data_IF_063160024860
#
_entry.id   IF_063160024860
#
_cell.length_a   1.000
_cell.length_b   1.000
_cell.length_c   1.000
_cell.angle_alpha   90.00
_cell.angle_beta   90.00
_cell.angle_gamma   90.00
#
_symmetry.space_group_name_H-M   'P 1'
#
loop_
_entity.id
_entity.type
_entity.pdbx_description
1 polymer ?
#
# COMPACT_ATOMS: atom_id res chain seq x y z
N UNK A 1 3.03 -5.96 -3.10
CA UNK A 1 3.92 -4.94 -2.22
C UNK A 1 3.21 -3.73 -3.07
N UNK A 2 3.67 -2.51 -2.30
CA UNK A 2 3.22 -1.14 -1.94
C UNK A 2 4.25 0.07 -1.86
N UNK A 3 4.22 1.11 -2.31
CA UNK A 3 4.97 2.15 -2.15
C UNK A 3 3.99 3.64 -2.12
N UNK A 4 4.69 4.84 -1.55
CA UNK A 4 4.03 6.09 -1.87
C UNK A 4 3.83 6.85 -3.25
N UNK A 5 4.87 5.91 -4.04
CA UNK A 5 4.74 6.27 -5.47
C UNK A 5 3.59 5.71 -6.00
N UNK A 6 2.97 4.25 -5.79
CA UNK A 6 1.81 3.56 -5.98
C UNK A 6 0.84 4.72 -5.66
N UNK A 7 0.81 4.71 -4.52
CA UNK A 7 -0.21 5.43 -4.15
C UNK A 7 -0.90 7.07 -5.11
N UNK A 8 0.30 7.94 -5.02
CA UNK A 8 0.50 8.85 -6.33
C UNK A 8 0.39 8.75 -7.01
N UNK A 9 0.84 7.48 -7.85
CA UNK A 9 0.59 7.33 -9.14
C UNK A 9 -1.32 7.16 -9.35
N UNK A 10 -1.51 6.05 -8.41
CA UNK A 10 -3.09 6.15 -8.34
C UNK A 10 -4.17 6.50 -8.22
N UNK A 11 -3.76 7.92 -7.76
CA UNK A 11 -4.39 9.23 -7.62
C UNK A 11 -4.71 9.21 -5.62
N UNK A 12 -4.32 8.89 -5.24
CA UNK A 12 -4.32 9.07 -3.74
C UNK A 12 -4.16 10.03 -3.06
N UNK A 13 -3.37 11.52 -3.81
CA UNK A 13 -2.65 12.31 -3.40
C UNK A 13 -1.52 13.08 -4.64
N UNK A 14 -1.36 14.06 -4.02
CA UNK A 14 0.08 14.74 -5.14
C UNK A 14 0.94 14.30 -4.67
N UNK A 15 1.40 14.07 -3.80
CA UNK A 15 3.06 13.99 -2.79
C UNK A 15 2.87 13.24 -1.73
N UNK A 16 4.30 12.83 -1.68
CA UNK A 16 4.58 11.86 -0.15
C UNK A 16 3.80 11.64 1.33
N UNK A 17 3.87 13.23 1.34
CA UNK A 17 2.88 14.00 2.80
C UNK A 17 1.68 13.72 2.36
N UNK A 18 0.84 13.79 1.37
CA UNK A 18 -0.31 13.93 1.32
C UNK A 18 -0.93 12.45 1.25
N UNK A 19 0.04 11.02 0.95
CA UNK A 19 -0.47 9.47 0.45
C UNK A 19 0.24 8.94 2.10
N UNK A 20 1.05 9.90 3.23
CA UNK A 20 1.51 8.97 3.76
C UNK A 20 0.10 9.10 5.14
N UNK A 21 -0.81 9.21 4.72
CA UNK A 21 -2.07 8.96 5.91
C UNK A 21 -2.73 7.71 5.22
N UNK A 22 -2.31 7.06 4.38
CA UNK A 22 -2.71 5.66 3.66
C UNK A 22 -1.68 4.79 3.18
N UNK A 23 -0.57 5.06 3.17
CA UNK A 23 1.27 4.10 2.83
C UNK A 23 0.47 2.81 4.33
N UNK A 24 0.43 3.33 5.29
CA UNK A 24 0.41 2.03 6.57
C UNK A 24 -0.63 1.29 6.33
N UNK A 25 -1.96 1.57 6.23
CA UNK A 25 -3.10 0.57 6.50
C UNK A 25 -4.23 0.31 5.26
N UNK A 26 -3.68 1.53 4.15
CA UNK A 26 -4.63 1.40 3.24
C UNK A 26 -4.46 0.63 1.77
N UNK A 27 -4.97 -0.24 0.89
CA UNK A 27 -4.68 -0.57 -0.18
C UNK A 27 -4.49 0.05 -1.63
N UNK A 28 -3.40 0.44 -2.37
CA UNK A 28 -3.83 1.34 -3.43
C UNK A 28 -4.76 0.66 -4.44
N UNK A 29 -5.24 -0.58 -4.44
CA UNK A 29 -6.59 -0.72 -5.10
C UNK A 29 -7.86 0.02 -4.77
N UNK A 30 -8.14 0.67 -3.56
CA UNK A 30 -8.97 1.54 -3.43
C UNK A 30 -9.08 2.50 -4.02
N UNK A 31 -7.67 3.21 -4.81
CA UNK A 31 -7.70 4.27 -5.36
C UNK A 31 -7.92 4.04 -6.81
N UNK A 32 -7.76 2.76 -7.46
CA UNK A 32 -7.75 2.19 -8.55
C UNK A 32 -9.36 1.52 -8.93
N UNK A 33 -10.12 1.69 -8.32
CA UNK A 33 -10.97 0.95 -8.25
C UNK A 33 -11.06 -0.70 -8.40
N UNK A 34 -9.71 -1.27 -7.55
CA UNK A 34 -9.82 -2.85 -7.78
C UNK A 34 -10.95 -3.61 -7.22
N UNK A 35 -11.45 -4.57 -7.13
CA UNK A 35 -12.45 -5.21 -6.68
C UNK A 35 -11.76 -5.94 -5.44
N UNK A 36 -12.76 -6.08 -4.51
CA UNK A 36 -12.50 -6.34 -3.11
C UNK A 36 -11.90 -7.70 -2.82
N UNK A 37 -11.57 -8.39 -1.97
CA UNK A 37 -10.86 -9.49 -1.01
C UNK A 37 -10.87 -10.66 -2.41
N UNK A 38 -9.86 -11.55 -2.60
CA UNK A 38 -9.81 -12.80 -3.60
C UNK A 38 -8.98 -14.05 -2.71
N UNK A 39 -9.42 -14.83 -3.18
CA UNK A 39 -8.94 -15.99 -2.69
C UNK A 39 -7.69 -16.22 -2.60
N UNK A 40 -6.70 -15.88 -3.88
CA UNK A 40 -5.71 -16.22 -4.70
C UNK A 40 -5.24 -14.92 -4.69
N UNK A 41 -4.00 -14.27 -4.60
CA UNK A 41 -2.98 -13.06 -5.28
C UNK A 41 -2.85 -13.69 -6.84
N UNK A 42 -3.48 -12.12 -7.62
CA UNK A 42 -2.79 -12.62 -9.23
C UNK A 42 -1.92 -11.26 -9.31
N UNK A 43 -1.23 -10.89 -8.34
CA UNK A 43 -0.11 -9.93 -8.69
C UNK A 43 -1.30 -8.89 -8.96
N UNK A 44 -2.17 -8.57 -9.16
CA UNK A 44 -3.05 -6.65 -9.52
C UNK A 44 -3.50 -6.39 -7.99
N UNK A 45 -3.63 -5.22 -8.24
CA UNK A 45 -3.83 -4.03 -6.66
C UNK A 45 -5.25 -4.87 -6.42
N UNK A 46 -4.89 -4.68 -5.04
CA UNK A 46 -6.68 -4.97 -4.28
C UNK A 46 -7.61 -4.08 -3.09
N UNK A 47 -8.06 -4.06 -3.11
CA UNK A 47 -8.99 -3.32 -1.64
C UNK A 47 -9.00 -4.07 -0.09
N UNK A 48 -8.27 -5.30 0.09
CA UNK A 48 -8.43 -6.09 1.07
C UNK A 48 -9.14 -4.84 2.51
N UNK A 49 -8.21 -4.25 2.51
CA UNK A 49 -8.23 -2.98 3.93
C UNK A 49 -9.70 -2.47 3.66
N UNK A 50 -10.63 -2.40 2.71
CA UNK A 50 -11.51 -1.58 2.32
C UNK A 50 -11.04 -0.16 3.06
N UNK A 51 -10.48 0.49 2.69
CA UNK A 51 -9.76 1.73 3.24
C UNK A 51 -9.79 1.89 4.92
N UNK A 52 -9.22 0.71 5.24
CA UNK A 52 -8.67 0.95 6.85
C UNK A 52 -10.25 -0.11 7.78
N UNK A 53 -10.91 -0.35 6.94
CA UNK A 53 -12.47 -0.98 8.00
C UNK A 53 -11.67 -2.45 8.96
N UNK A 54 -11.07 -2.73 7.55
CA UNK A 54 -10.48 -4.21 8.17
C UNK A 54 -9.35 -4.30 8.66
N UNK A 55 -9.17 -4.70 10.16
CA UNK A 55 -8.08 -4.85 10.59
C UNK A 55 -7.41 -5.80 10.75
N UNK A 56 -7.07 -6.24 9.19
CA UNK A 56 -6.19 -7.72 9.01
C UNK A 56 -4.35 -7.68 9.32
N UNK A 57 -3.90 -6.78 9.67
CA UNK A 57 -2.61 -6.07 10.15
C UNK A 57 -2.11 -7.17 10.76
N UNK A 58 -0.78 -7.60 10.76
CA UNK A 58 -0.07 -8.18 11.78
C UNK A 58 0.91 -7.29 12.59
N UNK A 59 1.37 -6.15 12.03
CA UNK A 59 1.92 -4.82 12.60
C UNK A 59 1.29 -4.15 13.31
N UNK A 60 1.45 -3.64 14.52
CA UNK A 60 0.75 -2.82 15.47
C UNK A 60 2.08 -1.90 15.58
N UNK A 61 1.80 -0.36 15.32
CA UNK A 61 2.72 0.71 15.91
C UNK A 61 1.89 1.47 16.94
N UNK A 62 2.68 1.72 18.14
CA UNK A 62 2.06 2.15 19.75
C UNK A 62 2.92 3.18 19.62
N UNK A 63 2.15 4.78 19.95
CA UNK A 63 2.54 5.68 19.74
C UNK A 63 2.85 5.94 21.61
N UNK A 64 3.68 7.15 21.86
CA UNK A 64 3.68 7.79 22.97
C UNK A 64 2.95 7.72 23.87
N UNK A 65 1.12 8.38 23.53
CA UNK A 65 0.28 8.72 23.91
C UNK A 65 -0.61 7.26 24.11
N UNK A 66 -0.10 6.17 23.55
CA UNK A 66 -0.29 4.37 23.80
C UNK A 66 -1.76 4.24 22.80
N UNK A 67 -1.73 5.28 21.50
CA UNK A 67 -2.86 4.92 20.38
C UNK A 67 -1.79 3.71 19.73
N UNK A 68 -3.03 2.57 18.84
CA UNK A 68 -2.69 1.48 18.18
C UNK A 68 -2.69 1.65 17.23
N UNK A 69 -1.65 2.26 16.22
CA UNK A 69 -2.36 1.80 14.96
C UNK A 69 -2.32 0.87 14.12
N UNK A 70 -2.87 -0.02 13.50
CA UNK A 70 -2.67 -1.01 12.94
C UNK A 70 -1.93 -0.98 11.80
N UNK A 71 -1.07 -1.57 11.06
CA UNK A 71 -0.28 -1.09 10.05
C UNK A 71 0.52 -2.40 9.08
N UNK A 72 0.49 -2.55 7.76
CA UNK A 72 1.65 -3.11 6.75
C UNK A 72 3.03 -3.17 7.10
N UNK A 73 2.96 -4.74 7.54
CA UNK A 73 4.88 -4.91 7.45
C UNK A 73 5.44 -4.33 6.33
N UNK A 74 6.87 -3.65 6.95
CA UNK A 74 7.97 -3.49 6.06
C UNK A 74 8.54 -4.19 5.31
N UNK A 75 8.46 -3.77 3.60
CA UNK A 75 9.20 -4.79 3.16
C UNK A 75 10.54 -4.77 3.32
N UNK A 76 11.48 -6.03 3.04
CA UNK A 76 12.63 -5.58 3.35
C UNK A 76 13.60 -5.44 2.64
N UNK A 77 14.45 -4.95 2.59
CA UNK A 77 15.67 -3.96 1.50
C UNK A 77 15.86 -4.39 0.24
N UNK A 78 15.67 -5.75 -0.20
CA UNK A 78 15.66 -6.69 -1.36
C UNK A 78 14.33 -6.15 -1.54
N UNK A 79 12.97 -6.84 -1.37
CA UNK A 79 11.98 -6.47 -2.18
C UNK A 79 11.47 -5.31 -2.32
N UNK A 80 11.70 -4.22 -1.47
CA UNK A 80 11.97 -2.95 -1.71
C UNK A 80 12.74 -2.15 -2.67
N UNK A 81 13.43 -2.83 -3.60
CA UNK A 81 14.57 -2.95 -4.45
C UNK A 81 13.86 -3.18 -6.00
N UNK A 82 13.42 -4.18 -5.16
CA UNK A 82 12.70 -5.31 -6.61
C UNK A 82 11.64 -4.64 -7.05
N UNK A 83 10.52 -4.10 -6.32
CA UNK A 83 9.39 -3.26 -5.88
C UNK A 83 10.06 -2.17 -7.42
N UNK A 84 10.59 -1.29 -6.60
CA UNK A 84 11.12 0.06 -7.41
C UNK A 84 11.85 -0.10 -9.00
N UNK A 85 12.50 -1.26 -8.66
CA UNK A 85 12.84 -1.91 -10.27
C UNK A 85 11.75 -2.29 -11.32
N UNK A 86 11.31 -2.48 -10.64
CA UNK A 86 9.81 -3.23 -11.49
C UNK A 86 8.57 -1.95 -12.00
N UNK A 87 8.75 -1.16 -10.95
CA UNK A 87 7.75 -0.23 -11.34
C UNK A 87 8.54 0.97 -12.17
N UNK A 88 9.72 0.93 -12.12
CA UNK A 88 10.40 1.70 -13.16
C UNK A 88 10.27 1.21 -14.50
N UNK A 89 10.52 -0.29 -14.52
CA UNK A 89 10.53 -1.10 -16.28
C UNK A 89 9.12 -1.08 -16.74
N UNK A 90 8.00 -1.15 -15.92
CA UNK A 90 6.54 -1.22 -16.58
C UNK A 90 6.64 0.00 -17.00
N UNK A 91 7.05 1.49 -16.98
CA UNK A 91 6.70 2.86 -17.16
C UNK A 91 7.66 2.87 -19.15
N UNK A 92 8.65 1.85 -19.60
CA UNK A 92 10.03 1.79 -20.39
C UNK A 92 8.98 1.54 -21.64
N UNK A 93 7.79 0.64 -21.45
CA UNK A 93 7.13 0.02 -22.55
C UNK A 93 5.85 0.48 -22.60
N UNK A 94 5.16 1.79 -21.96
CA UNK A 94 3.90 2.03 -22.16
C UNK A 94 4.18 3.36 -23.36
#
# INVERSE_FOLDING_TARGET
>A
MQSARDLITAGAGATPAAVARYFGFSCVGRFTGAPGPRNVPDGNPCDWTLGGLFSLHRLEVVTDDGVVHPCFEPATPEQAQMHAACSIAEKDFA
#
